data_IF_859697381610
#
_entry.id   IF_859697381610
#
_cell.length_a   1.000
_cell.length_b   1.000
_cell.length_c   1.000
_cell.angle_alpha   90.00
_cell.angle_beta   90.00
_cell.angle_gamma   90.00
#
_symmetry.space_group_name_H-M   'P 1'
#
loop_
_entity.id
_entity.type
_entity.pdbx_description
1 polymer ?
#
# COMPACT_ATOMS: atom_id res chain seq x y z
N UNK A 1 29.79 7.94 -8.38
CA UNK A 1 29.06 8.17 -7.26
C UNK A 1 27.76 7.69 -7.73
N UNK A 2 27.59 6.27 -6.62
CA UNK A 2 25.52 6.30 -6.50
C UNK A 2 25.52 6.60 -5.42
N UNK A 3 24.20 7.75 -5.40
CA UNK A 3 23.68 8.51 -5.05
C UNK A 3 22.32 7.29 -4.80
N UNK A 4 22.38 6.51 -4.47
CA UNK A 4 20.92 5.69 -3.82
C UNK A 4 19.92 6.61 -3.45
N UNK A 5 19.36 7.67 -3.24
CA UNK A 5 18.57 8.92 -2.52
C UNK A 5 17.35 7.49 -2.59
N UNK A 6 17.60 6.82 -1.54
CA UNK A 6 16.26 6.22 -0.97
C UNK A 6 15.41 7.67 -0.82
N UNK A 7 14.18 7.58 -1.66
CA UNK A 7 13.38 8.61 -1.22
C UNK A 7 12.18 8.61 -0.48
N UNK A 8 11.66 9.39 0.84
CA UNK A 8 10.54 9.77 1.29
C UNK A 8 9.32 8.18 0.84
N UNK A 9 9.58 8.86 -0.40
CA UNK A 9 8.04 8.04 -1.11
C UNK A 9 8.41 6.42 -0.94
N UNK A 10 9.97 6.13 -1.12
CA UNK A 10 10.35 4.49 -1.48
C UNK A 10 10.24 4.11 0.19
N UNK A 11 10.80 4.95 1.41
CA UNK A 11 10.30 4.31 2.79
C UNK A 11 8.67 4.14 3.21
N UNK A 12 7.95 5.27 2.78
CA UNK A 12 6.67 5.22 2.73
C UNK A 12 5.94 3.85 1.89
N UNK A 13 6.58 3.55 0.49
CA UNK A 13 6.29 2.57 0.23
C UNK A 13 6.50 1.22 0.86
N UNK A 14 7.73 0.88 1.24
CA UNK A 14 8.34 -0.25 1.81
C UNK A 14 7.68 -0.27 3.42
N UNK A 15 6.80 0.83 4.07
CA UNK A 15 6.10 0.47 5.31
C UNK A 15 4.72 0.18 5.14
N UNK A 16 3.96 0.53 4.07
CA UNK A 16 2.65 0.40 3.29
C UNK A 16 2.96 -1.21 2.95
N UNK A 17 3.77 -1.55 2.47
CA UNK A 17 4.40 -3.12 1.80
C UNK A 17 4.30 -3.72 3.25
N UNK A 18 5.00 -3.39 4.27
CA UNK A 18 5.13 -4.13 5.62
C UNK A 18 3.54 -4.65 5.94
N UNK A 19 2.69 -3.02 6.16
CA UNK A 19 1.49 -2.84 6.76
C UNK A 19 0.27 -4.21 5.70
N UNK A 20 0.49 -3.90 4.42
CA UNK A 20 -0.38 -4.98 3.69
C UNK A 20 0.06 -6.04 3.76
N UNK A 21 0.74 -6.77 4.12
CA UNK A 21 1.65 -8.31 4.32
C UNK A 21 1.43 -8.58 5.30
N UNK A 22 1.32 -7.78 7.09
CA UNK A 22 0.55 -8.02 7.88
C UNK A 22 -0.60 -8.62 7.82
N UNK A 23 -1.84 -7.17 7.20
CA UNK A 23 -3.29 -7.30 6.77
C UNK A 23 -4.16 -8.34 6.20
N UNK A 24 -3.25 -8.55 4.92
CA UNK A 24 -3.55 -9.89 4.22
C UNK A 24 -3.48 -10.94 4.99
N UNK A 25 -1.83 -11.35 5.25
CA UNK A 25 -1.93 -12.89 5.82
C UNK A 25 -2.32 -12.72 7.28
N UNK A 26 -3.38 -11.98 7.98
CA UNK A 26 -3.94 -12.00 9.38
C UNK A 26 -4.69 -13.29 9.08
N UNK A 27 -5.38 -12.85 7.80
CA UNK A 27 -6.86 -13.25 7.74
C UNK A 27 -6.94 -13.63 6.42
N UNK A 28 -8.12 -14.96 6.65
CA UNK A 28 -9.05 -15.37 4.82
C UNK A 28 -10.36 -14.34 4.60
N UNK A 29 -9.49 -13.26 3.49
CA UNK A 29 -10.80 -12.65 3.82
C UNK A 29 -11.29 -12.83 2.43
N UNK A 30 -12.88 -12.44 2.88
CA UNK A 30 -13.77 -12.29 1.54
C UNK A 30 -14.10 -11.59 0.57
N UNK A 31 -14.77 -11.16 -0.20
CA UNK A 31 -14.59 -10.55 -1.10
C UNK A 31 -15.50 -8.82 -0.86
N UNK A 32 -16.76 -8.88 -0.11
CA UNK A 32 -17.20 -7.56 0.75
C UNK A 32 -15.64 -7.24 1.34
N UNK A 33 -14.81 -7.60 2.27
CA UNK A 33 -13.33 -7.29 3.37
C UNK A 33 -12.68 -7.02 2.25
N UNK A 34 -12.12 -7.50 1.52
CA UNK A 34 -11.55 -6.69 0.15
C UNK A 34 -11.69 -5.74 -0.36
N UNK A 35 -12.98 -5.58 -0.81
CA UNK A 35 -13.40 -4.29 -1.10
C UNK A 35 -13.89 -3.44 -0.40
N UNK A 36 -14.01 -3.40 1.07
CA UNK A 36 -13.65 -2.13 1.83
C UNK A 36 -12.71 -2.10 2.32
N UNK A 37 -11.72 -2.50 2.42
CA UNK A 37 -10.37 -2.18 2.81
C UNK A 37 -9.41 -1.65 1.23
N UNK A 38 -9.47 -2.16 0.24
CA UNK A 38 -9.49 -1.43 -1.02
C UNK A 38 -9.91 0.06 -1.40
N UNK A 39 -10.76 -0.11 -1.13
CA UNK A 39 -11.64 1.59 -0.64
C UNK A 39 -11.14 2.21 -0.24
N UNK A 40 -10.45 1.86 1.66
CA UNK A 40 -10.02 2.78 2.35
C UNK A 40 -8.63 2.91 1.96
N UNK A 41 -8.02 2.16 1.49
CA UNK A 41 -6.58 2.62 0.93
C UNK A 41 -6.54 3.10 0.17
N UNK A 42 -7.30 3.28 -1.30
CA UNK A 42 -7.51 4.10 -2.30
C UNK A 42 -7.94 5.75 -1.81
N UNK A 43 -9.19 5.68 -0.80
CA UNK A 43 -9.59 7.10 -0.44
C UNK A 43 -8.36 7.73 0.39
N UNK A 44 -7.36 6.69 1.41
CA UNK A 44 -5.96 6.90 1.87
C UNK A 44 -4.75 7.86 1.12
N UNK A 45 -4.73 6.96 0.07
CA UNK A 45 -3.83 7.43 -0.75
C UNK A 45 -3.78 8.47 -1.47
N UNK A 46 -5.32 8.71 -2.15
CA UNK A 46 -6.01 9.96 -2.53
C UNK A 46 -6.00 11.31 -1.78
N UNK A 47 -6.51 10.74 0.01
CA UNK A 47 -6.12 12.38 0.42
C UNK A 47 -4.57 13.21 0.89
N UNK A 48 -4.06 11.85 0.61
CA UNK A 48 -2.48 11.52 0.94
C UNK A 48 -2.01 12.35 -0.52
N UNK A 49 -2.58 13.14 -1.31
CA UNK A 49 -2.08 13.68 -2.85
C UNK A 49 -1.44 12.92 -3.67
N UNK A 50 -1.78 11.10 -3.16
CA UNK A 50 -1.03 10.24 -4.14
C UNK A 50 -1.97 9.31 -4.94
N UNK A 51 -1.38 8.79 -6.31
CA UNK A 51 -2.56 8.00 -7.07
C UNK A 51 -1.84 6.57 -7.24
N UNK A 52 -2.42 5.73 -7.62
CA UNK A 52 -1.93 4.24 -8.05
C UNK A 52 -1.81 4.57 -9.65
N UNK A 53 -0.38 4.52 -10.30
CA UNK A 53 -0.33 4.87 -11.88
C UNK A 53 -0.37 3.42 -12.62
N UNK A 54 0.29 2.21 -11.78
CA UNK A 54 0.03 1.11 -12.85
C UNK A 54 -0.01 -0.24 -11.79
N UNK A 55 -0.31 -1.00 -12.31
CA UNK A 55 -0.42 -2.46 -11.10
C UNK A 55 0.67 -3.59 -12.22
N UNK A 56 1.19 -3.92 -11.68
CA UNK A 56 2.14 -5.45 -12.36
C UNK A 56 2.24 -6.39 -11.87
N UNK A 57 1.87 -7.92 -12.12
CA UNK A 57 1.82 -8.79 -12.00
C UNK A 57 3.58 -8.79 -12.26
N UNK A 58 4.38 -9.63 -11.08
CA UNK A 58 5.70 -10.14 -11.45
C UNK A 58 5.77 -11.24 -10.76
N UNK A 59 6.36 -11.92 -11.48
CA UNK A 59 6.68 -13.60 -11.00
C UNK A 59 8.38 -13.37 -10.55
N UNK A 60 8.76 -13.93 -9.01
CA UNK A 60 9.70 -13.88 -8.53
C UNK A 60 10.56 -15.58 -8.68
N UNK A 61 11.27 -15.95 -9.64
CA UNK A 61 11.77 -17.51 -9.61
C UNK A 61 13.06 -17.32 -8.62
N UNK A 62 12.36 -17.74 -7.27
CA UNK A 62 13.43 -17.92 -6.25
C UNK A 62 14.04 -19.48 -6.57
N UNK A 63 15.41 -18.64 -6.96
CA UNK A 63 16.87 -20.41 -7.44
C UNK A 63 16.56 -20.57 -6.34
N UNK A 64 16.24 -20.33 -5.07
CA UNK A 64 17.04 -21.32 -3.84
C UNK A 64 16.08 -22.21 -3.39
N UNK A 65 14.51 -22.11 -3.50
CA UNK A 65 13.57 -23.10 -3.12
C UNK A 65 12.55 -23.60 -3.29
N UNK A 66 12.37 -23.09 -5.24
CA UNK A 66 11.67 -24.09 -6.31
C UNK A 66 9.48 -23.84 -6.55
N UNK A 67 9.85 -22.57 -5.05
CA UNK A 67 8.51 -21.78 -5.44
C UNK A 67 8.25 -21.09 -6.33
N UNK A 68 7.84 -20.77 -7.41
CA UNK A 68 7.74 -19.32 -7.76
C UNK A 68 6.50 -18.84 -6.99
N UNK A 69 6.99 -17.57 -6.73
CA UNK A 69 5.97 -16.72 -5.85
C UNK A 69 5.68 -15.37 -6.85
N UNK A 70 4.77 -15.27 -6.91
CA UNK A 70 3.68 -13.96 -7.37
C UNK A 70 3.34 -13.02 -6.57
N UNK A 71 3.88 -11.72 -7.09
CA UNK A 71 3.57 -10.97 -6.74
C UNK A 71 3.01 -9.48 -7.31
N UNK A 72 2.37 -8.67 -7.03
CA UNK A 72 2.33 -7.18 -7.67
C UNK A 72 2.29 -6.29 -7.44
N UNK A 73 3.17 -5.51 -8.07
CA UNK A 73 4.28 -4.75 -7.76
C UNK A 73 2.89 -3.45 -8.23
N UNK A 74 2.98 -2.53 -7.26
CA UNK A 74 1.66 -1.38 -7.35
C UNK A 74 2.52 -0.52 -7.26
N UNK A 75 2.85 0.32 -7.91
CA UNK A 75 2.80 1.60 -8.67
C UNK A 75 2.45 3.12 -7.83
N UNK A 76 3.03 3.69 -6.96
CA UNK A 76 2.30 4.92 -6.29
C UNK A 76 3.04 6.50 -6.33
N UNK A 77 2.37 7.34 -6.85
CA UNK A 77 2.63 8.76 -7.62
C UNK A 77 2.05 9.21 -6.68
N UNK A 78 3.25 10.60 -6.04
CA UNK A 78 2.74 11.93 -5.55
C UNK A 78 2.51 13.10 -6.41
N UNK A 79 1.63 13.43 -6.72
CA UNK A 79 1.75 14.88 -7.25
C UNK A 79 2.21 16.02 -7.10
N UNK A 80 2.42 16.33 -5.94
CA UNK A 80 2.67 17.31 -5.45
C UNK A 80 4.66 17.19 -5.78
N UNK A 81 5.07 15.99 -5.53
CA UNK A 81 6.24 16.35 -5.34
C UNK A 81 7.12 15.33 -6.80
N UNK A 82 6.05 15.67 -8.12
CA UNK A 82 6.26 14.23 -8.81
C UNK A 82 7.28 13.77 -8.72
N UNK A 83 6.85 12.75 -7.73
CA UNK A 83 8.04 10.83 -7.49
C UNK A 83 7.03 9.83 -7.16
N UNK A 84 7.44 9.25 -7.79
CA UNK A 84 7.04 7.65 -8.13
C UNK A 84 7.75 6.65 -7.43
N UNK A 85 7.13 6.02 -6.42
CA UNK A 85 7.59 4.18 -6.11
C UNK A 85 6.88 3.35 -6.27
N UNK A 86 7.18 2.35 -5.53
CA UNK A 86 6.25 0.86 -5.47
C UNK A 86 6.24 0.31 -4.10
N UNK A 87 5.06 -0.24 -3.75
CA UNK A 87 5.28 -1.32 -3.02
C UNK A 87 4.78 -2.93 -3.52
N UNK A 88 5.00 -4.03 -3.21
CA UNK A 88 4.42 -5.08 -3.46
C UNK A 88 3.37 -5.62 -2.80
N UNK A 89 2.17 -6.45 -3.21
CA UNK A 89 1.17 -7.58 -2.70
C UNK A 89 2.00 -9.04 -3.23
N UNK A 90 2.22 -9.37 -2.14
CA UNK A 90 2.53 -11.20 -1.90
C UNK A 90 1.47 -11.75 -1.91
N UNK A 91 1.37 -13.02 -3.27
CA UNK A 91 0.86 -14.04 -3.06
C UNK A 91 1.05 -15.19 -1.93
N UNK A 92 0.83 -14.79 -0.56
CA UNK A 92 1.02 -15.48 0.61
C UNK A 92 -0.53 -16.22 0.67
N UNK A 93 -1.81 -15.42 -0.07
CA UNK A 93 -2.90 -16.15 -0.36
C UNK A 93 -3.91 -16.19 -0.92
N UNK A 94 -4.83 -16.55 -1.58
CA UNK A 94 -6.04 -16.48 -2.60
C UNK A 94 -6.47 -14.84 -2.57
N UNK A 95 -6.62 -14.11 -1.66
CA UNK A 95 -7.01 -12.48 -1.26
C UNK A 95 -5.98 -11.54 -1.85
N UNK A 96 -4.66 -12.04 -2.50
CA UNK A 96 -3.79 -10.58 -2.67
C UNK A 96 -3.92 -10.63 -4.31
N UNK A 97 -4.15 -11.57 -5.24
CA UNK A 97 -4.83 -10.72 -6.78
C UNK A 97 -6.07 -10.36 -6.82
N UNK A 98 -6.88 -10.57 -5.74
CA UNK A 98 -8.27 -9.75 -5.61
C UNK A 98 -7.92 -8.24 -5.16
N UNK A 99 -7.28 -8.20 -4.49
CA UNK A 99 -6.94 -7.05 -3.48
C UNK A 99 -6.03 -5.84 -4.91
N UNK A 100 -4.88 -6.91 -5.04
CA UNK A 100 -4.46 -5.96 -6.45
C UNK A 100 -4.79 -5.32 -7.62
N UNK A 101 -5.98 -6.00 -7.79
CA UNK A 101 -6.65 -6.06 -9.05
C UNK A 101 -7.44 -5.05 -8.64
N UNK A 102 -8.32 -4.89 -7.53
CA UNK A 102 -9.49 -3.97 -7.29
C UNK A 102 -8.67 -2.61 -6.97
N UNK A 103 -7.92 -2.47 -5.97
CA UNK A 103 -7.01 -1.27 -5.76
C UNK A 103 -6.71 -0.82 -6.95
N UNK A 104 -6.35 -1.22 -8.14
CA UNK A 104 -6.18 -0.85 -9.25
C UNK A 104 -7.19 -0.10 -10.17
N UNK A 105 -8.61 -1.07 -10.38
CA UNK A 105 -9.67 -0.56 -10.99
C UNK A 105 -10.62 0.49 -10.09
N UNK A 106 -10.08 0.44 -8.61
CA UNK A 106 -10.87 1.70 -8.15
C UNK A 106 -10.66 2.71 -8.11
N UNK A 107 -8.93 2.72 -8.31
CA UNK A 107 -8.28 4.32 -8.55
C UNK A 107 -8.59 4.89 -9.77
N UNK A 108 -8.36 3.94 -11.01
CA UNK A 108 -9.58 4.11 -12.53
C UNK A 108 -10.58 5.63 -12.13
N UNK A 109 -11.31 4.88 -10.65
CA UNK A 109 -12.49 5.43 -11.15
C UNK A 109 -12.33 7.44 -10.46
N UNK A 110 -10.98 7.35 -9.99
CA UNK A 110 -10.54 8.68 -9.62
C UNK A 110 -10.35 9.37 -10.63
N UNK A 111 -9.30 8.73 -11.57
CA UNK A 111 -8.83 9.58 -13.15
C UNK A 111 -9.88 10.73 -13.13
N UNK A 112 -8.68 11.71 -13.64
CA UNK A 112 -9.59 13.23 -13.80
C UNK A 112 -10.25 13.64 -12.90
N UNK A 113 -10.33 13.32 -11.80
CA UNK A 113 -10.82 14.17 -10.58
C UNK A 113 -10.16 15.08 -9.71
N UNK A 114 -9.21 15.90 -10.49
CA UNK A 114 -7.96 16.46 -9.74
C UNK A 114 -8.87 17.74 -8.42
N UNK A 115 -9.64 18.26 -8.51
CA UNK A 115 -10.45 18.77 -7.45
C UNK A 115 -10.64 18.48 -6.71
N UNK A 116 -10.83 16.75 -6.15
CA UNK A 116 -10.84 15.84 -5.54
C UNK A 116 -9.82 15.49 -4.67
N UNK A 117 -8.40 15.62 -4.95
CA UNK A 117 -7.20 15.00 -3.95
C UNK A 117 -6.74 15.62 -2.99
N UNK A 118 -5.90 15.25 -2.06
CA UNK A 118 -5.77 16.02 -0.80
C UNK A 118 -4.08 16.37 -1.22
N UNK A 119 -3.48 16.53 -0.43
CA UNK A 119 -1.91 16.69 -0.44
C UNK A 119 -1.31 16.73 0.76
N UNK A 120 -0.23 16.51 0.58
CA UNK A 120 0.79 16.05 1.52
C UNK A 120 2.16 17.02 1.53
N UNK A 121 2.88 16.88 2.68
CA UNK A 121 4.19 17.38 2.45
C UNK A 121 5.29 16.12 3.13
N UNK A 122 6.64 16.54 2.47
CA UNK A 122 7.20 15.42 2.59
C UNK A 122 7.70 15.15 4.17
N UNK A 123 7.38 16.21 5.12
CA UNK A 123 7.71 15.91 6.02
C UNK A 123 5.85 14.98 7.13
N UNK A 124 4.55 15.35 5.96
CA UNK A 124 3.53 14.34 6.70
C UNK A 124 4.04 12.71 5.86
N UNK A 125 4.64 13.17 4.94
CA UNK A 125 4.97 11.79 4.57
C UNK A 125 5.74 11.04 5.28
N UNK A 126 6.78 11.80 5.84
CA UNK A 126 7.95 10.63 6.37
C UNK A 126 7.31 10.42 8.13
N UNK A 127 6.29 11.24 8.41
CA UNK A 127 5.35 10.87 9.83
C UNK A 127 4.91 9.90 9.76
N UNK A 128 3.92 9.63 8.66
CA UNK A 128 2.79 8.77 8.22
C UNK A 128 3.73 7.24 8.19
N UNK A 129 5.00 7.07 7.35
CA UNK A 129 5.84 6.47 7.42
C UNK A 129 6.60 6.14 8.86
N UNK A 130 6.49 7.29 10.03
CA UNK A 130 7.31 6.44 10.78
C UNK A 130 5.94 6.00 11.99
N UNK A 131 4.57 6.31 11.85
CA UNK A 131 3.30 5.81 12.56
C UNK A 131 3.15 4.42 11.96
N UNK A 132 3.57 4.31 10.53
CA UNK A 132 3.02 2.60 10.13
C UNK A 132 4.20 1.73 11.37
N UNK A 133 5.40 2.24 11.16
CA UNK A 133 6.36 1.34 11.61
C UNK A 133 6.36 1.30 12.75
N UNK A 134 5.44 2.37 13.63
CA UNK A 134 5.54 2.56 15.05
C UNK A 134 4.32 1.46 15.70
N UNK A 135 3.58 1.74 14.68
CA UNK A 135 1.45 0.71 14.60
C UNK A 135 2.38 -0.73 14.71
N UNK A 136 3.44 -1.07 13.55
CA UNK A 136 3.32 -2.53 13.15
C UNK A 136 4.52 -2.96 14.83
N UNK A 137 5.18 -2.33 15.43
CA UNK A 137 5.95 -2.60 16.84
C UNK A 137 5.10 -2.62 17.73
N UNK A 138 4.00 -1.57 18.16
CA UNK A 138 3.23 -1.91 19.07
C UNK A 138 1.96 -2.79 18.79
N UNK A 139 1.55 -3.24 17.70
CA UNK A 139 0.70 -4.49 17.55
C UNK A 139 1.23 -5.60 16.74
N UNK A 140 2.64 -6.21 17.61
CA UNK A 140 3.49 -7.46 16.76
C UNK A 140 2.45 -8.59 16.34
N UNK A 141 1.68 -8.98 16.85
CA UNK A 141 0.24 -9.53 16.91
C UNK A 141 -1.10 -9.81 16.81
N UNK A 142 -1.32 -8.58 16.37
CA UNK A 142 -2.81 -8.30 16.12
C UNK A 142 -2.80 -9.31 14.97
N UNK A 143 -4.10 -9.98 15.57
CA UNK A 143 -5.19 -10.27 14.75
C UNK A 143 -6.38 -9.75 13.72
N UNK A 144 -6.20 -8.08 13.82
CA UNK A 144 -7.21 -7.73 13.45
C UNK A 144 -6.61 -6.36 12.82
N UNK A 145 -5.65 -6.32 12.60
CA UNK A 145 -4.41 -5.35 11.99
C UNK A 145 -4.96 -4.09 11.12
N UNK A 146 -5.79 -4.63 10.43
CA UNK A 146 -6.77 -3.45 9.52
C UNK A 146 -7.74 -2.23 10.27
N UNK A 147 -8.79 -3.10 11.27
CA UNK A 147 -9.29 -2.35 11.96
C UNK A 147 -8.57 -1.15 12.96
N UNK A 148 -7.80 -1.75 13.67
CA UNK A 148 -7.09 -1.05 14.59
C UNK A 148 -6.09 -0.36 13.58
N UNK A 149 -4.99 -0.21 12.38
CA UNK A 149 -4.66 0.33 11.88
C UNK A 149 -5.63 1.79 11.23
N UNK A 150 -7.06 0.89 10.67
CA UNK A 150 -8.17 2.04 10.00
C UNK A 150 -8.30 3.14 11.05
N UNK A 151 -8.67 2.66 12.30
CA UNK A 151 -9.28 3.47 13.19
C UNK A 151 -8.26 4.68 13.89
N UNK A 152 -7.08 4.05 13.96
CA UNK A 152 -5.55 5.24 14.44
C UNK A 152 -5.52 6.63 13.74
N UNK A 153 -5.75 6.17 12.12
CA UNK A 153 -5.68 6.78 10.92
C UNK A 153 -6.93 7.74 10.29
N UNK A 154 -7.61 7.61 11.37
CA UNK A 154 -9.57 7.58 10.02
C UNK A 154 -9.83 9.14 11.43
N UNK A 155 -9.14 9.11 12.69
CA UNK A 155 -9.49 9.68 13.78
C UNK A 155 -8.54 10.39 14.99
N UNK A 156 -7.56 11.02 13.60
CA UNK A 156 -6.72 11.28 13.97
C UNK A 156 -6.73 13.30 12.87
#
# INVERSE_FOLDING_TARGET
MVNPYFSEMDEFCVAVERLLRRIITDADWDDPDITRMVRWFVLWFNSLGMTISYVQEVRKEDYDNGTDQTRWRVSLYHHQFHDRSYFYVFEDNDSAPGFADRLYDMMKSFRGREEQRGTSSYEDVRSITTSIHCFLNEHPDAENTFELFAEKFTTG
#
